data_IF_655092292144
#
_entry.id   IF_655092292144
#
_cell.length_a   1.000
_cell.length_b   1.000
_cell.length_c   1.000
_cell.angle_alpha   90.00
_cell.angle_beta   90.00
_cell.angle_gamma   90.00
#
_symmetry.space_group_name_H-M   'P 1'
#
loop_
_entity.id
_entity.type
_entity.pdbx_description
1 polymer ?
#
# COMPACT_ATOMS: atom_id res chain seq x y z
N UNK A 1 -26.92 -12.51 -2.07
CA UNK A 1 -25.88 -11.38 -1.39
C UNK A 1 -24.78 -11.55 -1.91
N UNK A 2 -24.33 -9.97 -2.17
CA UNK A 2 -23.09 -9.99 -3.01
C UNK A 2 -22.14 -10.14 -1.58
N UNK A 3 -20.46 -10.92 -2.31
CA UNK A 3 -19.62 -11.41 -1.41
C UNK A 3 -18.94 -9.61 -1.39
N UNK A 4 -18.61 -9.42 -0.16
CA UNK A 4 -17.93 -7.88 0.45
C UNK A 4 -16.36 -8.41 1.36
N UNK A 5 -15.75 -7.72 0.66
CA UNK A 5 -14.52 -7.82 1.29
C UNK A 5 -13.29 -6.77 1.23
N UNK A 6 -12.54 -6.37 2.23
CA UNK A 6 -11.30 -5.48 2.58
C UNK A 6 -10.19 -6.11 2.60
N UNK A 7 -9.04 -5.73 1.50
CA UNK A 7 -7.84 -6.16 1.36
C UNK A 7 -6.98 -5.15 1.63
N UNK A 8 -7.21 -3.64 2.28
CA UNK A 8 -6.31 -2.79 2.75
C UNK A 8 -6.41 -2.41 3.70
N UNK A 9 -6.34 -3.10 4.94
CA UNK A 9 -6.44 -2.62 6.20
C UNK A 9 -5.11 -2.42 6.88
N UNK A 10 -5.04 -1.64 8.07
CA UNK A 10 -3.30 -1.47 8.82
C UNK A 10 -4.36 -1.63 10.51
N UNK A 11 -3.17 -2.29 11.21
CA UNK A 11 -3.41 -2.83 12.58
C UNK A 11 -2.60 -2.11 13.11
N UNK A 12 -2.19 -2.52 14.52
CA UNK A 12 -1.29 -1.83 15.42
C UNK A 12 0.17 -2.57 15.09
N UNK A 13 0.33 -2.95 14.12
CA UNK A 13 1.48 -3.73 13.92
C UNK A 13 2.06 -2.89 12.75
N UNK A 14 1.13 -2.18 11.95
CA UNK A 14 1.64 -0.33 11.66
C UNK A 14 1.99 0.32 12.33
N UNK A 15 2.84 1.84 11.34
CA UNK A 15 3.02 2.54 12.34
C UNK A 15 2.46 3.95 12.45
N UNK A 16 1.18 3.75 11.71
CA UNK A 16 -0.15 4.17 11.45
C UNK A 16 -1.30 4.07 11.77
N UNK A 17 -1.26 3.02 12.39
CA UNK A 17 -2.57 2.19 12.87
C UNK A 17 -2.40 1.79 13.96
N UNK A 18 -3.57 2.10 15.46
CA UNK A 18 -3.51 1.40 16.67
C UNK A 18 -4.71 0.46 16.88
N UNK A 19 -5.19 -0.21 16.06
CA UNK A 19 -6.22 -1.24 16.48
C UNK A 19 -5.93 -2.18 16.04
N UNK A 20 -6.02 -2.98 17.38
CA UNK A 20 -5.27 -4.38 16.91
C UNK A 20 -6.06 -5.63 15.87
N UNK A 21 -5.45 -6.25 15.62
CA UNK A 21 -6.09 -7.24 14.23
C UNK A 21 -8.07 -7.86 14.47
N UNK A 22 -7.44 -8.43 16.08
CA UNK A 22 -9.17 -8.91 16.55
C UNK A 22 -10.06 -8.09 16.71
N UNK A 23 -9.95 -6.88 16.83
CA UNK A 23 -10.97 -5.48 17.28
C UNK A 23 -11.44 -5.03 15.94
N UNK A 24 -10.34 -4.93 15.11
CA UNK A 24 -10.55 -4.74 13.34
C UNK A 24 -11.55 -5.93 12.89
N UNK A 25 -11.60 -7.22 12.87
CA UNK A 25 -12.16 -8.08 12.51
C UNK A 25 -13.63 -8.03 13.26
N UNK A 26 -13.51 -7.91 14.61
CA UNK A 26 -15.15 -7.65 15.21
C UNK A 26 -15.59 -6.26 14.72
N UNK A 27 -14.93 -5.72 13.86
CA UNK A 27 -15.92 -4.06 13.26
C UNK A 27 -16.27 -4.65 11.87
N UNK A 28 -15.28 -5.10 11.17
CA UNK A 28 -15.66 -5.96 9.75
C UNK A 28 -16.83 -6.90 9.77
N UNK A 29 -16.80 -7.54 10.79
CA UNK A 29 -17.90 -9.08 10.81
C UNK A 29 -19.34 -8.07 11.22
N UNK A 30 -19.32 -7.19 12.03
CA UNK A 30 -20.58 -6.24 12.55
C UNK A 30 -21.19 -5.73 11.21
N UNK A 31 -20.09 -5.01 10.22
CA UNK A 31 -20.50 -4.17 9.16
C UNK A 31 -20.63 -5.18 8.42
N UNK A 32 -20.80 -6.97 8.12
CA UNK A 32 -20.84 -7.72 7.36
C UNK A 32 -20.48 -7.98 6.16
N UNK A 33 -19.27 -7.72 6.67
CA UNK A 33 -17.84 -7.78 5.73
C UNK A 33 -17.83 -9.75 5.55
N UNK A 34 -17.60 -10.38 4.41
CA UNK A 34 -17.76 -11.94 4.68
C UNK A 34 -16.04 -12.00 5.04
N UNK A 35 -14.91 -11.19 4.56
CA UNK A 35 -13.68 -11.84 4.27
C UNK A 35 -12.49 -10.13 4.51
N UNK A 36 -11.71 -9.96 5.19
CA UNK A 36 -10.64 -8.95 4.74
C UNK A 36 -9.40 -9.69 5.05
N UNK A 37 -8.29 -8.62 4.27
CA UNK A 37 -7.17 -8.91 4.85
C UNK A 37 -6.14 -8.06 5.72
N UNK A 38 -5.53 -8.22 6.22
CA UNK A 38 -4.73 -7.15 7.10
C UNK A 38 -3.52 -7.19 6.22
N UNK A 39 -3.10 -6.16 6.26
CA UNK A 39 -2.05 -5.31 5.01
C UNK A 39 -1.20 -4.42 5.63
N UNK A 40 -0.69 -4.91 7.12
CA UNK A 40 -0.18 -4.02 7.76
C UNK A 40 1.10 -3.21 7.09
N UNK A 41 1.83 -2.11 6.93
CA UNK A 41 3.28 -1.42 6.21
C UNK A 41 4.37 -2.33 6.69
N UNK A 42 4.75 -2.36 5.71
CA UNK A 42 6.20 -3.06 5.37
C UNK A 42 7.34 -2.81 4.42
N UNK A 43 8.34 -1.49 4.75
CA UNK A 43 9.14 -0.69 4.27
C UNK A 43 10.74 -1.08 4.14
N UNK A 44 11.40 -0.80 3.34
CA UNK A 44 12.78 -1.18 3.56
C UNK A 44 13.16 0.03 4.04
N UNK A 45 13.09 1.18 4.32
CA UNK A 45 13.13 2.07 4.72
C UNK A 45 12.28 2.79 5.09
N UNK A 46 12.12 3.81 6.11
CA UNK A 46 10.62 4.09 7.14
C UNK A 46 10.66 5.74 6.70
N UNK A 47 10.21 6.46 7.19
CA UNK A 47 9.73 7.51 6.96
C UNK A 47 11.20 8.68 7.65
N UNK A 48 11.39 7.84 8.53
CA UNK A 48 12.88 8.55 8.99
C UNK A 48 14.39 8.36 8.35
N UNK A 49 13.94 7.85 6.76
CA UNK A 49 15.11 7.55 6.58
C UNK A 49 15.78 6.28 6.94
N UNK A 50 15.51 5.77 7.83
CA UNK A 50 16.58 4.05 8.27
C UNK A 50 16.19 3.15 7.65
N UNK A 51 16.92 2.38 7.31
CA UNK A 51 16.76 1.24 7.20
C UNK A 51 16.36 -0.11 8.07
N UNK A 52 15.74 -0.49 7.31
CA UNK A 52 14.51 -1.71 8.10
C UNK A 52 15.18 -3.05 7.75
N UNK A 53 16.12 -3.58 8.68
CA UNK A 53 16.92 -4.77 7.59
C UNK A 53 16.53 -6.06 8.77
N UNK A 54 15.04 -5.86 9.00
CA UNK A 54 14.40 -6.85 9.80
C UNK A 54 12.89 -6.36 9.85
N UNK A 55 11.83 -6.60 10.08
CA UNK A 55 10.63 -6.81 10.66
C UNK A 55 9.98 -7.78 11.98
N UNK A 56 9.52 -7.57 12.55
CA UNK A 56 8.78 -8.55 14.02
C UNK A 56 7.37 -9.41 12.89
N UNK A 57 7.99 -10.21 12.26
CA UNK A 57 7.27 -11.03 11.69
C UNK A 57 6.04 -11.78 12.81
N UNK A 58 6.85 -12.21 13.62
CA UNK A 58 6.60 -13.22 14.56
C UNK A 58 5.41 -12.26 15.91
N UNK A 59 5.62 -10.97 15.94
CA UNK A 59 4.67 -10.37 16.53
C UNK A 59 3.29 -9.82 15.82
N UNK A 60 3.19 -9.89 14.42
CA UNK A 60 2.05 -10.04 13.19
C UNK A 60 1.65 -11.45 13.14
N UNK A 61 2.44 -12.07 13.07
CA UNK A 61 1.76 -13.46 13.43
C UNK A 61 0.92 -13.93 14.45
N UNK A 62 1.09 -13.61 15.56
CA UNK A 62 1.05 -13.68 16.96
C UNK A 62 -0.49 -12.93 16.92
N UNK A 63 -0.88 -11.58 16.19
CA UNK A 63 -1.70 -10.57 16.90
C UNK A 63 -2.88 -11.64 15.29
N UNK A 64 -2.41 -12.06 14.38
CA UNK A 64 -3.13 -12.60 12.93
C UNK A 64 -3.89 -13.67 13.92
N UNK A 65 -3.19 -14.45 14.34
CA UNK A 65 -3.47 -15.69 14.91
C UNK A 65 -4.29 -15.43 16.42
N UNK A 66 -4.51 -14.45 16.87
CA UNK A 66 -5.23 -13.87 18.10
C UNK A 66 -6.80 -13.69 17.21
N UNK A 67 -6.77 -12.68 16.34
CA UNK A 67 -7.89 -12.75 15.92
C UNK A 67 -8.65 -13.75 14.96
N UNK A 68 -7.73 -14.84 14.17
CA UNK A 68 -8.42 -16.22 13.82
C UNK A 68 -8.57 -17.09 14.93
N UNK A 69 -8.32 -17.08 16.38
CA UNK A 69 -8.86 -17.93 16.90
C UNK A 69 -10.18 -17.15 17.27
N UNK A 70 -10.61 -16.01 17.23
CA UNK A 70 -11.52 -15.28 18.04
C UNK A 70 -12.66 -15.06 16.76
N UNK A 71 -12.37 -14.84 15.75
CA UNK A 71 -13.26 -14.30 14.63
C UNK A 71 -13.42 -15.56 13.17
N UNK A 72 -12.58 -16.46 13.13
CA UNK A 72 -11.93 -17.51 11.78
C UNK A 72 -13.47 -17.86 11.14
N UNK A 73 -14.27 -18.24 12.15
CA UNK A 73 -15.11 -19.33 12.20
C UNK A 73 -16.46 -18.21 11.54
N UNK A 74 -16.71 -17.00 11.79
CA UNK A 74 -17.33 -15.82 11.06
C UNK A 74 -17.18 -15.30 10.03
N UNK A 75 -15.77 -14.63 10.08
CA UNK A 75 -15.21 -14.18 9.05
C UNK A 75 -14.36 -14.73 8.12
N UNK A 76 -13.63 -14.64 6.86
CA UNK A 76 -12.82 -15.28 6.75
C UNK A 76 -11.57 -14.32 6.80
N UNK A 77 -10.76 -14.65 7.20
CA UNK A 77 -9.26 -13.95 7.52
C UNK A 77 -8.35 -14.47 6.65
N UNK A 78 -7.27 -13.19 6.20
CA UNK A 78 -6.08 -13.36 5.33
C UNK A 78 -5.33 -12.14 6.01
N UNK A 79 -4.23 -13.09 6.43
CA UNK A 79 -2.58 -12.21 5.97
C UNK A 79 -2.07 -11.57 4.98
N UNK A 80 -1.68 -10.66 5.00
CA UNK A 80 -0.61 -9.90 3.84
C UNK A 80 -0.18 -8.85 4.55
N UNK A 81 0.41 -7.82 3.49
CA UNK A 81 1.28 -6.65 3.66
C UNK A 81 0.95 -5.61 2.65
N UNK A 82 1.56 -3.99 3.09
CA UNK A 82 1.25 -3.40 1.59
C UNK A 82 2.71 -2.91 2.38
N UNK A 83 3.36 -3.75 1.05
CA UNK A 83 4.77 -3.37 0.63
C UNK A 83 5.24 -1.83 0.22
N UNK A 84 5.68 -0.87 0.77
CA UNK A 84 5.68 0.58 0.14
C UNK A 84 7.63 0.31 -0.09
N UNK A 85 7.82 1.30 -1.09
CA UNK A 85 8.63 1.62 -1.84
C UNK A 85 9.79 0.90 -1.70
N UNK A 86 9.51 -0.53 -2.07
CA UNK A 86 9.81 -2.17 -2.73
C UNK A 86 11.34 -1.57 -3.08
N UNK A 87 11.54 -1.16 -4.46
CA UNK A 87 12.98 -1.09 -5.05
C UNK A 87 13.80 0.08 -4.21
N UNK A 88 13.53 1.28 -3.33
CA UNK A 88 14.01 2.09 -2.63
C UNK A 88 16.13 1.35 -2.10
N UNK A 89 14.95 -0.06 -1.78
CA UNK A 89 16.84 -0.90 -0.94
C UNK A 89 16.35 -1.75 -1.40
N UNK A 90 16.53 -2.56 -2.69
CA UNK A 90 16.05 -3.58 -2.91
C UNK A 90 16.08 -5.01 -2.57
N UNK A 91 17.73 -4.91 -2.24
CA UNK A 91 18.52 -6.27 -1.40
C UNK A 91 17.94 -6.37 -0.01
N UNK A 92 17.48 -5.22 0.60
CA UNK A 92 16.82 -5.30 1.54
C UNK A 92 15.36 -5.63 1.64
N UNK A 93 14.37 -5.61 0.88
CA UNK A 93 13.53 -5.77 0.45
C UNK A 93 13.32 -7.32 0.02
N UNK A 94 14.42 -8.02 -0.38
CA UNK A 94 14.36 -8.99 -0.91
C UNK A 94 14.74 -10.03 0.46
N UNK A 95 15.56 -9.55 1.40
CA UNK A 95 15.38 -9.83 2.86
C UNK A 95 14.67 -10.19 3.78
N UNK A 96 13.54 -8.73 3.42
CA UNK A 96 12.52 -9.02 3.92
C UNK A 96 11.63 -9.65 4.25
N UNK A 97 11.26 -10.17 2.80
CA UNK A 97 10.50 -11.01 2.22
C UNK A 97 10.87 -12.20 2.31
N UNK A 98 12.14 -12.64 2.01
CA UNK A 98 12.82 -14.03 2.30
C UNK A 98 12.27 -14.72 4.10
N UNK A 99 12.25 -13.73 4.84
CA UNK A 99 11.82 -14.02 6.36
C UNK A 99 10.56 -13.82 6.72
N UNK A 100 9.78 -13.47 5.79
CA UNK A 100 8.04 -13.56 5.78
C UNK A 100 7.56 -14.96 5.95
N UNK A 101 6.53 -14.79 6.71
CA UNK A 101 5.56 -16.19 6.72
C UNK A 101 4.86 -16.49 5.36
N UNK A 102 4.18 -17.20 5.19
CA UNK A 102 3.32 -17.24 4.06
C UNK A 102 2.24 -15.95 3.91
N UNK A 103 2.35 -15.77 2.86
CA UNK A 103 1.46 -14.19 3.16
C UNK A 103 0.74 -14.63 1.43
N UNK A 104 -0.97 -14.01 2.48
CA UNK A 104 -1.88 -14.78 1.48
C UNK A 104 -2.22 -13.33 0.27
N UNK A 105 -1.59 -12.44 0.03
CA UNK A 105 -1.68 -10.58 -0.66
C UNK A 105 -0.74 -10.01 -0.50
N UNK A 106 -0.15 -9.58 -1.32
CA UNK A 106 0.57 -8.19 -0.84
C UNK A 106 0.05 -7.06 -1.87
N UNK A 107 0.14 -5.77 -1.03
CA UNK A 107 -0.23 -4.51 -1.76
C UNK A 107 1.39 -4.27 -2.62
N UNK A 108 1.68 -3.71 -3.55
CA UNK A 108 2.55 -2.99 -3.86
C UNK A 108 2.67 -1.37 -4.15
N UNK A 109 3.49 -0.90 -3.00
CA UNK A 109 2.83 0.58 -2.96
C UNK A 109 4.33 1.93 -3.47
N UNK A 110 3.65 2.82 -3.87
CA UNK A 110 5.01 3.94 -3.66
C UNK A 110 4.44 5.33 -2.68
N UNK A 111 4.89 5.31 -1.76
CA UNK A 111 5.25 6.63 -0.50
C UNK A 111 5.87 7.22 -0.98
N UNK A 112 6.89 7.46 -1.67
CA UNK A 112 7.74 8.85 -1.72
C UNK A 112 8.34 8.83 -3.45
N UNK A 113 8.42 9.94 -3.36
CA UNK A 113 9.26 10.48 -4.27
C UNK A 113 10.55 9.59 -4.50
N UNK A 114 11.27 9.98 -6.04
CA UNK A 114 12.57 9.64 -6.37
C UNK A 114 13.72 10.21 -5.40
N UNK A 115 14.88 9.00 -5.85
CA UNK A 115 16.18 9.70 -5.08
C UNK A 115 16.66 11.20 -5.22
N UNK A 116 15.90 12.01 -6.59
CA UNK A 116 16.40 13.00 -6.66
C UNK A 116 15.52 14.15 -5.66
N UNK A 117 14.64 13.73 -5.28
CA UNK A 117 13.57 14.26 -4.41
C UNK A 117 13.90 14.15 -2.74
N UNK A 118 15.06 13.31 -2.62
CA UNK A 118 15.49 12.82 -1.14
C UNK A 118 14.67 11.42 -0.74
N UNK A 119 14.39 11.13 -1.64
CA UNK A 119 12.80 9.98 -1.15
C UNK A 119 12.08 10.52 0.01
N UNK A 120 11.78 11.99 -0.26
CA UNK A 120 10.41 12.50 0.12
C UNK A 120 9.36 12.17 0.20
N UNK A 121 8.69 12.10 1.26
CA UNK A 121 7.26 11.25 1.65
C UNK A 121 6.15 12.27 1.08
N UNK A 122 5.42 11.59 0.26
CA UNK A 122 3.99 12.40 -0.68
C UNK A 122 3.01 12.99 0.71
N UNK A 123 3.28 12.24 1.32
CA UNK A 123 2.40 13.03 2.50
C UNK A 123 2.88 14.23 2.85
N UNK A 124 4.12 14.76 2.98
CA UNK A 124 4.56 16.06 3.40
C UNK A 124 5.56 16.92 2.20
N UNK A 125 5.33 16.39 0.44
CA UNK A 125 5.69 16.79 -0.80
C UNK A 125 4.84 18.47 -0.58
N UNK A 126 5.54 19.50 -1.17
CA UNK A 126 5.16 20.88 -0.98
C UNK A 126 4.10 20.84 -2.34
N UNK A 127 2.89 20.66 -2.46
CA UNK A 127 2.46 20.73 -4.03
C UNK A 127 2.47 22.57 -3.99
N UNK A 128 2.57 23.34 -3.90
CA UNK A 128 2.68 24.58 -3.70
C UNK A 128 2.23 25.25 -5.51
N UNK A 129 3.75 24.59 -6.28
CA UNK A 129 3.90 25.27 -7.57
C UNK A 129 3.93 23.85 -8.44
N UNK A 130 2.75 24.33 -9.71
CA UNK A 130 2.09 23.54 -10.91
C UNK A 130 3.08 22.61 -11.14
N UNK A 131 4.50 23.67 -11.90
CA UNK A 131 5.47 23.20 -12.37
C UNK A 131 6.18 21.97 -12.18
N UNK A 132 6.59 22.18 -10.61
CA UNK A 132 6.80 21.01 -9.94
C UNK A 132 6.41 19.75 -9.50
N UNK A 133 5.14 20.10 -9.27
CA UNK A 133 4.08 18.81 -8.86
C UNK A 133 4.11 17.98 -10.64
N UNK A 134 3.69 19.02 -11.33
CA UNK A 134 3.51 18.22 -13.15
C UNK A 134 4.58 17.13 -13.19
N UNK A 135 6.59 17.80 -12.81
CA UNK A 135 7.22 17.10 -12.69
C UNK A 135 7.69 16.08 -11.76
N UNK A 136 6.81 16.00 -10.38
CA UNK A 136 6.93 14.78 -9.03
C UNK A 136 6.06 13.76 -9.68
N UNK A 137 4.88 14.04 -10.61
CA UNK A 137 4.00 12.86 -10.95
C UNK A 137 4.55 12.11 -12.04
N UNK A 138 5.22 12.96 -12.68
CA UNK A 138 6.01 12.09 -14.15
C UNK A 138 6.95 11.10 -13.32
N UNK A 139 7.83 11.93 -12.16
CA UNK A 139 8.95 11.03 -11.56
C UNK A 139 8.34 9.86 -10.86
N UNK A 140 6.99 9.95 -9.79
CA UNK A 140 6.15 9.16 -9.13
C UNK A 140 5.70 7.89 -10.33
N UNK A 141 5.38 8.64 -11.19
CA UNK A 141 4.79 6.91 -12.15
C UNK A 141 5.82 6.68 -13.11
N UNK A 142 6.96 6.90 -13.06
CA UNK A 142 8.03 6.09 -13.68
C UNK A 142 8.59 5.16 -12.14
N UNK A 143 8.40 5.70 -11.13
CA UNK A 143 8.19 4.85 -9.89
C UNK A 143 7.81 3.43 -10.15
N UNK A 144 6.06 3.88 -10.25
CA UNK A 144 5.18 3.12 -10.33
C UNK A 144 4.96 1.73 -11.35
N UNK A 145 5.57 2.60 -12.41
CA UNK A 145 5.93 1.23 -13.55
C UNK A 145 7.32 0.61 -13.38
N UNK A 146 8.48 1.39 -12.69
CA UNK A 146 9.42 0.22 -12.30
C UNK A 146 8.69 -0.86 -10.98
N UNK A 147 8.17 -0.52 -10.00
CA UNK A 147 7.08 -1.57 -9.27
C UNK A 147 6.40 -2.36 -9.91
N UNK A 148 5.46 -2.36 -11.20
CA UNK A 148 5.23 -2.71 -11.92
C UNK A 148 5.78 -3.71 -12.83
N UNK A 149 7.41 -3.21 -13.19
CA UNK A 149 7.50 -4.12 -13.69
C UNK A 149 8.64 -5.21 -12.81
N UNK A 150 8.81 -5.10 -11.67
CA UNK A 150 9.35 -5.92 -10.56
C UNK A 150 8.56 -7.08 -10.08
N UNK A 151 7.35 -6.73 -9.61
CA UNK A 151 5.96 -7.34 -10.38
C UNK A 151 5.82 -8.44 -8.75
N UNK A 152 6.69 -8.57 -7.73
CA UNK A 152 6.19 -8.83 -6.92
C UNK A 152 5.33 -8.51 -5.40
N UNK A 153 4.16 -8.83 -5.86
CA UNK A 153 2.84 -7.83 -4.89
C UNK A 153 1.59 -8.72 -6.53
N UNK A 154 0.39 -8.91 -5.42
CA UNK A 154 -0.47 -9.35 -6.40
C UNK A 154 -1.30 -7.91 -6.78
N UNK A 155 -1.34 -6.81 -6.06
CA UNK A 155 -2.16 -5.35 -6.53
C UNK A 155 -1.25 -4.34 -6.07
N UNK A 156 -1.42 -3.64 -7.33
CA UNK A 156 -1.04 -2.25 -7.48
C UNK A 156 -1.99 -1.02 -6.23
N UNK A 157 -1.30 -0.79 -5.15
CA UNK A 157 -1.98 0.26 -4.12
C UNK A 157 -1.90 1.17 -5.28
N UNK A 158 -3.47 2.24 -4.49
CA UNK A 158 -3.48 3.66 -4.61
C UNK A 158 -2.63 4.70 -5.42
N UNK A 159 -3.02 4.33 -6.96
CA UNK A 159 -1.96 4.45 -8.17
C UNK A 159 -2.27 6.36 -7.92
N UNK A 160 -3.47 6.87 -7.34
CA UNK A 160 -3.99 7.88 -7.53
C UNK A 160 -3.24 8.87 -5.77
N UNK A 161 -2.62 8.31 -5.14
CA UNK A 161 -2.52 8.77 -3.93
C UNK A 161 -1.72 10.32 -3.86
N UNK A 162 -0.59 10.45 -5.00
CA UNK A 162 -0.36 12.28 -4.75
C UNK A 162 -1.88 13.21 -4.98
N UNK A 163 -2.98 12.31 -5.97
CA UNK A 163 -3.73 13.60 -6.51
C UNK A 163 -4.67 13.53 -5.09
N UNK A 164 -4.75 12.62 -4.26
CA UNK A 164 -5.26 12.82 -3.17
C UNK A 164 -4.85 13.73 -1.92
N UNK A 165 -3.26 13.26 -1.87
CA UNK A 165 -2.76 14.13 -0.38
C UNK A 165 -2.47 16.02 -1.33
N UNK A 166 -2.69 16.03 -2.18
CA UNK A 166 -2.74 17.48 -3.15
C UNK A 166 -4.11 17.89 -2.77
N UNK A 167 -5.45 17.36 -2.94
CA UNK A 167 -6.82 17.79 -2.53
C UNK A 167 -6.65 17.85 -0.72
N UNK A 168 -6.50 16.90 -0.25
CA UNK A 168 -6.96 16.60 1.21
C UNK A 168 -6.02 17.62 2.31
N UNK A 169 -5.06 17.71 2.10
CA UNK A 169 -3.76 18.33 2.51
C UNK A 169 -3.70 19.70 2.50
N UNK A 170 -3.71 20.03 1.15
CA UNK A 170 -2.94 20.88 0.53
C UNK A 170 -4.14 21.94 -0.68
N UNK A 171 -5.71 21.45 -0.46
CA UNK A 171 -6.78 22.31 -1.48
C UNK A 171 -6.35 22.30 -2.73
N UNK A 172 -5.46 21.57 -2.92
CA UNK A 172 -5.07 21.83 -4.51
C UNK A 172 -5.75 20.58 -5.10
N UNK A 173 -6.13 21.61 -6.70
CA UNK A 173 -6.83 20.28 -7.50
C UNK A 173 -5.51 19.72 -8.43
N UNK A 174 -5.07 18.30 -8.42
CA UNK A 174 -3.66 17.93 -9.21
C UNK A 174 -4.54 16.81 -9.91
N UNK A 175 -4.25 16.86 -11.24
CA UNK A 175 -5.15 15.34 -12.16
C UNK A 175 -3.80 14.73 -12.66
N UNK A 176 -4.33 13.49 -13.27
CA UNK A 176 -3.13 12.78 -14.26
C UNK A 176 -3.46 13.11 -15.44
N UNK A 177 -3.60 13.96 -16.32
CA UNK A 177 -4.18 15.38 -17.48
C UNK A 177 -2.75 14.63 -18.12
N UNK A 178 -2.69 14.17 -19.48
CA UNK A 178 -1.85 14.33 -20.07
C UNK A 178 -0.48 13.21 -19.77
N UNK A 179 -1.36 12.56 -18.36
CA UNK A 179 -0.28 11.07 -18.73
C UNK A 179 -0.69 9.96 -18.22
N UNK A 180 -1.72 10.03 -19.54
CA UNK A 180 -2.64 8.63 -19.93
C UNK A 180 -1.82 7.52 -20.91
N UNK A 181 -0.80 7.56 -21.55
CA UNK A 181 0.06 7.18 -21.98
C UNK A 181 1.24 6.28 -21.00
N UNK A 182 1.41 6.77 -19.87
CA UNK A 182 2.18 6.35 -18.92
C UNK A 182 1.18 5.52 -17.83
N UNK A 183 -0.11 5.76 -17.83
CA UNK A 183 -1.04 4.69 -17.09
C UNK A 183 -1.10 3.77 -17.86
N UNK A 184 -1.22 3.91 -19.02
CA UNK A 184 -1.86 2.24 -20.18
C UNK A 184 -0.25 1.96 -20.08
N UNK A 185 0.53 2.51 -19.44
CA UNK A 185 2.36 1.07 -19.55
C UNK A 185 2.26 0.59 -18.68
N UNK A 186 1.42 1.39 -17.15
CA UNK A 186 1.96 0.58 -16.02
C UNK A 186 0.41 -0.18 -16.30
N UNK A 187 -0.87 -0.12 -16.77
CA UNK A 187 -1.52 -1.19 -16.46
C UNK A 187 -1.32 -2.39 -18.05
N UNK A 188 -0.95 -1.52 -19.06
CA UNK A 188 -0.32 -3.18 -19.86
C UNK A 188 0.66 -4.28 -19.05
N UNK A 189 1.57 -3.52 -18.37
CA UNK A 189 2.31 -4.08 -17.42
C UNK A 189 1.80 -5.59 -16.64
N UNK A 190 0.73 -4.59 -15.63
CA UNK A 190 0.00 -5.37 -14.58
C UNK A 190 -0.93 -6.43 -15.26
N UNK A 191 -1.49 -6.20 -16.34
CA UNK A 191 -2.48 -7.24 -17.09
C UNK A 191 -1.76 -8.16 -17.27
N UNK A 192 -0.27 -7.86 -18.09
CA UNK A 192 0.54 -9.05 -19.17
C UNK A 192 1.05 -9.98 -17.82
N UNK A 193 1.08 -9.42 -16.60
CA UNK A 193 1.15 -10.24 -15.36
C UNK A 193 0.72 -10.60 -14.64
N UNK A 194 -0.71 -10.54 -14.79
CA UNK A 194 -1.95 -11.20 -14.05
C UNK A 194 -1.97 -10.18 -12.93
N UNK A 195 -2.02 -9.66 -12.39
CA UNK A 195 -1.54 -8.33 -11.52
C UNK A 195 -3.01 -7.16 -11.48
N UNK A 196 -3.31 -6.87 -10.18
CA UNK A 196 -4.55 -5.92 -10.42
C UNK A 196 -4.48 -4.85 -10.12
N UNK A 197 -5.16 -3.43 -9.69
CA UNK A 197 -5.01 -2.68 -9.18
C UNK A 197 -6.14 -2.42 -8.15
N UNK A 198 -5.99 -1.44 -6.74
CA UNK A 198 -6.86 -1.41 -6.38
C UNK A 198 -7.53 -0.26 -6.16
N UNK A 199 -8.73 -0.65 -5.51
CA UNK A 199 -9.75 0.80 -5.88
C UNK A 199 -9.76 1.21 -4.27
N UNK A 200 -8.88 2.05 -3.94
CA UNK A 200 -8.98 2.64 -2.81
C UNK A 200 -10.01 3.67 -1.92
N UNK A 201 -11.01 2.71 -1.25
CA UNK A 201 -12.18 4.06 -0.74
C UNK A 201 -12.22 4.82 0.31
N UNK A 202 -10.95 5.04 0.97
CA UNK A 202 -10.83 5.40 2.23
C UNK A 202 -10.85 6.76 2.17
N UNK A 203 -11.94 7.06 3.18
CA UNK A 203 -13.07 8.62 3.62
C UNK A 203 -14.02 8.79 2.17
N UNK A 204 -14.06 7.48 1.23
CA UNK A 204 -15.41 8.29 0.44
C UNK A 204 -14.77 8.77 -0.77
N UNK A 205 -13.39 8.83 -0.95
CA UNK A 205 -13.25 9.31 -2.58
C UNK A 205 -12.63 8.40 -2.84
N UNK A 206 -13.46 8.78 -4.49
CA UNK A 206 -12.87 7.05 -5.51
C UNK A 206 -12.42 7.84 -6.54
#
# INVERSE_FOLDING_TARGET
>A
MSYCADYHLHSSCSPDANTPMREMAAAAAAAGLDEICFTDHVEPVNHSGQIRRSYDWAALERSYQEAERAWGGRLRLRLGIELGDALRMPAVTETLLASAPELDFVIGSIHALPASYGWQDLYFYDYEKEDAIRQALADYLDEVLALARWGRFSVLGHLTLPVRYAGELHGKTVTFDGFEEEIRQIFRVLIDSGRGIELNTNRGHV
#
